data_IF_548882461877
#
_entry.id   IF_548882461877
#
_cell.length_a   1.000
_cell.length_b   1.000
_cell.length_c   1.000
_cell.angle_alpha   90.00
_cell.angle_beta   90.00
_cell.angle_gamma   90.00
#
_symmetry.space_group_name_H-M   'P 1'
#
loop_
_entity.id
_entity.type
_entity.pdbx_description
1 polymer ?
#
# COMPACT_ATOMS: atom_id res chain seq x y z
N UNK A 1 -39.00 39.28 23.23
CA UNK A 1 -37.83 37.40 22.93
C UNK A 1 -38.85 37.43 21.38
N UNK A 2 -37.69 37.61 20.29
CA UNK A 2 -38.19 37.27 19.03
C UNK A 2 -38.66 36.49 18.75
N UNK A 3 -39.77 35.85 18.14
CA UNK A 3 -40.11 34.20 17.61
C UNK A 3 -39.56 34.00 17.30
N UNK A 4 -38.56 32.55 16.80
CA UNK A 4 -37.65 31.98 16.06
C UNK A 4 -37.84 32.30 14.13
N UNK A 5 -39.29 32.23 14.33
CA UNK A 5 -40.02 32.58 12.64
C UNK A 5 -39.46 33.75 11.99
N UNK A 6 -39.95 34.97 13.22
CA UNK A 6 -39.25 36.48 12.80
C UNK A 6 -37.59 36.44 12.55
N UNK A 7 -36.86 35.86 13.63
CA UNK A 7 -35.43 35.79 13.33
C UNK A 7 -34.62 35.17 12.52
N UNK A 8 -35.51 34.00 11.99
CA UNK A 8 -34.98 33.57 10.55
C UNK A 8 -35.36 33.88 9.66
N UNK A 9 -36.31 34.69 9.39
CA UNK A 9 -37.20 35.90 7.98
C UNK A 9 -35.47 36.83 8.12
N UNK A 10 -35.67 37.24 9.02
CA UNK A 10 -34.92 38.75 9.45
C UNK A 10 -33.20 38.08 8.59
N UNK A 11 -32.47 37.26 8.82
CA UNK A 11 -31.41 36.63 8.79
C UNK A 11 -31.16 35.66 7.46
N UNK A 12 -32.26 35.51 6.86
CA UNK A 12 -32.71 34.71 6.15
C UNK A 12 -31.06 34.07 5.27
N UNK A 13 -30.65 35.25 4.71
CA UNK A 13 -29.22 35.30 4.01
C UNK A 13 -28.47 34.08 4.59
N UNK A 14 -28.37 34.38 5.86
CA UNK A 14 -27.19 33.64 6.85
C UNK A 14 -27.70 32.32 7.06
N UNK A 15 -29.02 32.11 7.20
CA UNK A 15 -29.23 30.50 7.16
C UNK A 15 -28.85 30.00 6.25
N UNK A 16 -29.60 30.51 4.78
CA UNK A 16 -29.16 29.68 3.43
C UNK A 16 -27.22 29.53 3.53
N UNK A 17 -26.75 30.88 4.05
CA UNK A 17 -25.33 30.32 3.48
C UNK A 17 -24.66 29.31 4.49
N UNK A 18 -25.49 29.02 5.78
CA UNK A 18 -25.16 28.25 7.17
C UNK A 18 -25.57 26.68 6.39
N UNK A 19 -26.41 26.70 5.88
CA UNK A 19 -27.34 25.28 5.33
C UNK A 19 -26.49 25.04 4.05
N UNK A 20 -26.25 25.74 3.06
CA UNK A 20 -25.29 25.26 2.20
C UNK A 20 -23.68 25.08 2.15
N UNK A 21 -23.06 25.63 3.24
CA UNK A 21 -21.75 25.01 4.03
C UNK A 21 -21.76 23.86 4.76
N UNK A 22 -23.23 23.31 5.35
CA UNK A 22 -23.61 22.01 5.78
C UNK A 22 -23.37 21.16 4.64
N UNK A 23 -23.63 21.66 3.92
CA UNK A 23 -24.61 20.62 2.48
C UNK A 23 -22.87 20.13 2.08
N UNK A 24 -22.38 21.14 1.62
CA UNK A 24 -20.84 21.31 1.39
C UNK A 24 -20.04 20.49 1.76
N UNK A 25 -20.20 20.31 3.27
CA UNK A 25 -19.39 19.81 4.44
C UNK A 25 -19.69 18.03 4.49
N UNK A 26 -21.06 18.10 4.20
CA UNK A 26 -21.77 16.80 3.93
C UNK A 26 -21.49 15.69 2.97
N UNK A 27 -21.34 16.65 1.67
CA UNK A 27 -21.03 16.28 0.51
C UNK A 27 -19.40 15.85 0.33
N UNK A 28 -18.51 16.84 0.81
CA UNK A 28 -16.72 16.03 0.88
C UNK A 28 -16.97 14.86 2.03
N UNK A 29 -17.71 14.91 3.17
CA UNK A 29 -17.56 13.91 3.88
C UNK A 29 -17.77 12.75 3.54
N UNK A 30 -19.06 12.19 2.46
CA UNK A 30 -20.24 11.36 2.35
C UNK A 30 -19.58 10.53 0.58
N UNK A 31 -18.94 11.63 -0.21
CA UNK A 31 -18.96 11.10 -1.22
C UNK A 31 -17.07 10.21 -1.01
N UNK A 32 -16.99 9.58 -2.35
CA UNK A 32 -15.89 9.16 -2.56
C UNK A 32 -14.56 10.03 -2.98
N UNK A 33 -13.66 10.17 -2.85
CA UNK A 33 -12.75 11.21 -3.71
C UNK A 33 -12.54 11.35 -5.12
N UNK A 34 -12.43 9.90 -5.29
CA UNK A 34 -12.44 9.62 -6.84
C UNK A 34 -13.76 10.87 -7.66
N UNK A 35 -14.86 10.19 -7.04
CA UNK A 35 -16.19 11.09 -7.60
C UNK A 35 -15.97 12.41 -7.19
N UNK A 36 -14.97 13.09 -6.32
CA UNK A 36 -15.11 14.72 -5.81
C UNK A 36 -14.11 15.23 -6.64
N UNK A 37 -12.85 14.62 -7.07
CA UNK A 37 -12.13 14.51 -8.33
C UNK A 37 -12.11 14.75 -9.87
N UNK A 38 -13.19 13.95 -9.67
CA UNK A 38 -13.71 14.06 -11.47
C UNK A 38 -14.45 15.22 -11.57
N UNK A 39 -14.56 16.41 -12.89
CA UNK A 39 -14.71 17.43 -13.30
C UNK A 39 -14.57 18.31 -12.15
N UNK A 40 -13.28 18.38 -10.86
CA UNK A 40 -13.11 20.06 -10.63
C UNK A 40 -14.61 19.48 -9.41
N UNK A 41 -15.25 19.09 -8.74
CA UNK A 41 -16.37 19.43 -8.33
C UNK A 41 -15.53 19.32 -6.61
N UNK A 42 -14.70 19.17 -6.13
CA UNK A 42 -14.26 19.26 -4.77
C UNK A 42 -13.78 20.83 -4.92
N UNK A 43 -13.67 21.55 -6.38
CA UNK A 43 -13.24 22.84 -6.19
C UNK A 43 -13.73 23.75 -6.27
N UNK A 44 -15.17 22.92 -6.57
CA UNK A 44 -16.62 24.10 -6.98
C UNK A 44 -16.87 23.74 -5.51
N UNK A 45 -16.93 22.70 -5.05
CA UNK A 45 -17.89 22.71 -3.57
C UNK A 45 -17.22 23.28 -2.48
N UNK A 46 -15.61 24.01 -2.47
CA UNK A 46 -14.70 24.65 -1.60
C UNK A 46 -14.76 25.97 -2.28
N UNK A 47 -15.13 26.19 -3.30
CA UNK A 47 -15.76 27.93 -4.02
C UNK A 47 -17.35 28.35 -3.53
N UNK A 48 -18.35 27.36 -3.29
CA UNK A 48 -19.41 27.51 -2.53
C UNK A 48 -19.01 27.79 -1.37
N UNK A 49 -18.51 27.07 -0.90
CA UNK A 49 -18.48 26.89 0.81
C UNK A 49 -17.74 28.52 1.06
N UNK A 50 -16.57 28.54 0.36
CA UNK A 50 -16.01 30.11 0.61
C UNK A 50 -16.65 30.80 0.43
N UNK A 51 -17.87 31.25 -0.59
CA UNK A 51 -18.51 32.28 -0.50
C UNK A 51 -19.60 32.50 0.20
N UNK A 52 -20.27 31.09 0.59
CA UNK A 52 -21.11 31.40 1.66
C UNK A 52 -20.35 31.78 3.31
N UNK A 53 -19.30 31.41 3.25
CA UNK A 53 -18.46 31.94 4.57
C UNK A 53 -18.29 33.20 4.22
N UNK A 54 -17.81 34.36 2.99
CA UNK A 54 -17.95 35.45 3.11
C UNK A 54 -19.27 36.28 3.20
N UNK A 55 -20.14 35.80 2.55
CA UNK A 55 -21.23 35.68 3.26
C UNK A 55 -22.13 36.55 4.27
N UNK A 56 -21.86 35.47 5.55
CA UNK A 56 -21.92 34.88 6.73
C UNK A 56 -21.49 36.28 7.65
N UNK A 57 -20.69 37.35 6.54
CA UNK A 57 -20.88 38.47 7.31
C UNK A 57 -20.11 39.29 8.48
N UNK A 58 -19.76 40.35 8.86
CA UNK A 58 -19.07 41.57 9.58
C UNK A 58 -17.62 41.02 10.89
N UNK A 59 -17.46 39.90 10.22
CA UNK A 59 -15.64 39.37 11.42
C UNK A 59 -15.05 38.91 10.65
N UNK A 60 -14.34 39.83 10.54
CA UNK A 60 -13.13 39.36 9.33
C UNK A 60 -12.24 38.14 9.88
N UNK A 61 -12.29 37.31 11.17
CA UNK A 61 -12.28 36.75 11.57
C UNK A 61 -13.30 35.06 10.92
N UNK A 62 -14.07 35.24 11.07
CA UNK A 62 -15.14 33.68 10.50
C UNK A 62 -14.76 33.34 10.01
N UNK A 63 -14.85 34.13 8.37
CA UNK A 63 -13.95 33.43 7.00
C UNK A 63 -12.95 32.97 7.39
N UNK A 64 -12.13 33.28 8.17
CA UNK A 64 -10.71 32.45 8.50
C UNK A 64 -10.82 31.15 9.32
N UNK A 65 -11.84 31.03 10.29
CA UNK A 65 -12.15 29.92 11.18
C UNK A 65 -12.90 28.55 10.14
N UNK A 66 -13.71 29.38 9.48
CA UNK A 66 -14.76 28.71 8.09
C UNK A 66 -13.81 28.03 6.94
N UNK A 67 -12.33 29.04 6.82
CA UNK A 67 -11.35 28.21 5.72
C UNK A 67 -10.66 27.25 6.30
N UNK A 68 -9.79 27.51 7.79
CA UNK A 68 -9.16 26.37 8.10
C UNK A 68 -10.02 25.19 8.52
N UNK A 69 -11.73 25.05 8.90
CA UNK A 69 -12.34 24.25 9.20
C UNK A 69 -12.26 23.45 7.85
N UNK A 70 -12.40 24.37 6.71
CA UNK A 70 -12.47 23.35 5.47
C UNK A 70 -11.62 22.70 4.94
N UNK A 71 -10.19 23.61 5.54
CA UNK A 71 -8.98 22.84 5.02
C UNK A 71 -8.89 21.25 5.70
N UNK A 72 -9.12 21.52 7.21
CA UNK A 72 -9.19 20.74 8.07
C UNK A 72 -10.26 19.20 7.71
N UNK A 73 -10.87 19.46 7.02
CA UNK A 73 -12.21 18.60 6.93
C UNK A 73 -11.42 18.28 5.28
N UNK A 74 -11.05 18.61 4.13
CA UNK A 74 -10.27 18.07 3.34
C UNK A 74 -9.18 17.24 3.64
N UNK A 75 -8.11 18.11 4.08
CA UNK A 75 -7.09 17.32 4.96
C UNK A 75 -7.46 15.95 4.95
N UNK A 76 -8.89 15.70 6.28
CA UNK A 76 -9.28 14.70 6.79
C UNK A 76 -9.94 13.45 5.74
N UNK A 77 -10.84 13.84 5.18
CA UNK A 77 -11.32 13.77 4.16
C UNK A 77 -10.67 12.65 2.69
N UNK A 78 -9.66 13.50 1.99
CA UNK A 78 -9.27 13.36 0.53
C UNK A 78 -7.56 13.81 0.83
N UNK A 79 -7.12 13.68 1.89
CA UNK A 79 -5.72 14.09 2.29
C UNK A 79 -4.68 13.07 1.85
N UNK A 80 -4.84 11.53 2.09
CA UNK A 80 -4.71 10.61 1.74
C UNK A 80 -4.34 10.30 0.37
N UNK A 81 -5.74 10.64 0.30
CA UNK A 81 -5.86 10.19 -1.88
C UNK A 81 -5.18 11.28 -3.03
N UNK A 82 -4.80 12.21 -1.94
CA UNK A 82 -4.19 13.70 -2.53
C UNK A 82 -2.66 13.47 -2.64
N UNK A 83 -2.16 13.12 -1.49
CA UNK A 83 -0.64 12.74 -1.81
C UNK A 83 -0.64 11.73 -2.75
N UNK A 84 -1.27 10.80 -2.14
CA UNK A 84 -0.95 9.06 -3.42
C UNK A 84 -0.82 9.39 -4.65
N UNK A 85 -2.06 10.15 -5.22
CA UNK A 85 -1.94 10.36 -6.77
C UNK A 85 -1.15 12.00 -7.72
N UNK A 86 -0.91 12.77 -6.50
CA UNK A 86 0.44 13.61 -6.85
C UNK A 86 1.70 13.24 -6.86
N UNK A 87 1.62 11.91 -5.48
CA UNK A 87 3.38 11.57 -5.63
C UNK A 87 3.59 10.73 -7.15
N UNK A 88 2.39 9.94 -7.76
CA UNK A 88 2.24 8.81 -8.66
C UNK A 88 2.60 9.54 -9.87
N UNK A 89 3.73 9.45 -10.77
CA UNK A 89 4.14 8.95 -12.05
C UNK A 89 3.49 7.81 -12.87
N UNK A 90 3.36 8.58 -14.01
CA UNK A 90 2.83 7.38 -14.83
C UNK A 90 4.29 6.49 -15.64
N UNK A 91 5.06 7.26 -15.53
CA UNK A 91 6.55 6.40 -16.20
C UNK A 91 7.36 6.00 -14.50
N UNK A 92 7.89 5.24 -15.06
CA UNK A 92 9.02 4.71 -13.95
C UNK A 92 9.86 6.32 -13.91
N UNK A 93 10.11 6.63 -12.51
CA UNK A 93 10.91 7.40 -12.24
C UNK A 93 12.75 7.35 -12.30
N UNK A 94 13.24 5.73 -12.37
CA UNK A 94 13.91 5.22 -12.11
C UNK A 94 14.28 4.22 -13.45
N UNK A 95 15.41 3.76 -14.08
CA UNK A 95 15.47 3.14 -15.38
C UNK A 95 15.54 1.86 -14.35
N UNK A 96 14.34 1.09 -14.63
CA UNK A 96 14.85 -0.52 -14.09
C UNK A 96 15.54 -1.27 -15.36
N UNK A 97 16.36 -2.05 -14.60
CA UNK A 97 16.56 -3.21 -15.51
C UNK A 97 16.24 -4.21 -16.49
N UNK A 98 16.40 -4.36 -17.87
CA UNK A 98 16.04 -4.99 -18.55
C UNK A 98 16.76 -6.59 -18.20
N UNK A 99 16.15 -7.51 -17.27
CA UNK A 99 16.74 -8.89 -17.44
C UNK A 99 15.15 -10.07 -17.61
N UNK A 100 15.56 -10.89 -18.26
CA UNK A 100 14.83 -11.87 -18.69
C UNK A 100 14.62 -13.12 -17.58
N UNK A 101 14.11 -13.07 -16.60
CA UNK A 101 14.07 -13.53 -14.83
C UNK A 101 12.68 -13.91 -14.94
N UNK A 102 12.50 -15.05 -14.33
CA UNK A 102 11.41 -15.78 -13.98
C UNK A 102 11.25 -15.96 -13.01
N UNK A 103 10.26 -16.33 -11.76
CA UNK A 103 10.44 -16.48 -10.14
C UNK A 103 8.70 -17.26 -10.22
N UNK A 104 8.81 -18.29 -9.11
CA UNK A 104 7.70 -19.11 -9.09
C UNK A 104 7.32 -18.27 -7.80
N UNK A 105 6.00 -17.88 -8.14
CA UNK A 105 5.39 -16.76 -7.40
C UNK A 105 5.11 -17.74 -6.21
N UNK A 106 5.62 -17.25 -4.92
CA UNK A 106 5.14 -18.21 -4.21
C UNK A 106 3.75 -17.65 -3.52
N UNK A 107 3.14 -17.92 -2.43
CA UNK A 107 2.30 -17.35 -1.85
C UNK A 107 1.78 -17.73 0.05
N UNK A 108 3.37 -18.44 0.15
CA UNK A 108 3.21 -19.16 1.77
C UNK A 108 3.64 -18.11 2.43
N UNK A 109 3.36 -18.03 3.82
CA UNK A 109 3.98 -17.04 4.83
C UNK A 109 4.64 -18.16 5.34
N UNK A 110 5.66 -17.47 5.35
CA UNK A 110 7.16 -17.72 6.76
C UNK A 110 6.31 -17.17 7.55
N UNK A 111 6.58 -17.57 9.62
CA UNK A 111 6.99 -16.84 10.53
C UNK A 111 7.94 -17.29 11.13
N UNK A 112 8.48 -16.77 11.62
CA UNK A 112 10.03 -16.42 12.83
C UNK A 112 9.40 -15.99 13.99
N UNK A 113 9.91 -16.24 15.06
CA UNK A 113 10.18 -15.90 16.48
C UNK A 113 11.05 -15.07 16.44
N UNK A 114 11.29 -13.35 17.06
CA UNK A 114 12.82 -13.12 17.90
C UNK A 114 12.35 -12.67 19.20
N UNK A 115 12.81 -13.02 19.51
CA UNK A 115 12.94 -12.72 21.64
C UNK A 115 13.26 -11.92 21.60
N UNK A 116 12.65 -10.32 21.89
CA UNK A 116 13.64 -8.88 22.01
C UNK A 116 13.30 -9.02 23.40
N UNK A 117 14.48 -7.78 24.05
CA UNK A 117 13.94 -7.56 25.37
C UNK A 117 13.46 -6.16 25.29
N UNK A 118 12.53 -5.70 26.09
CA UNK A 118 11.17 -4.37 26.31
C UNK A 118 11.43 -4.26 27.71
N UNK A 119 12.77 -3.53 28.16
CA UNK A 119 12.79 -3.12 28.79
C UNK A 119 13.38 -4.55 30.37
N UNK A 120 12.73 -4.72 30.96
CA UNK A 120 13.15 -6.09 31.88
C UNK A 120 12.44 -6.99 31.59
N UNK A 121 11.36 -7.30 30.79
CA UNK A 121 10.65 -8.03 29.84
C UNK A 121 11.27 -8.81 29.09
N UNK A 122 11.54 -10.32 28.53
CA UNK A 122 11.43 -11.27 27.09
C UNK A 122 9.97 -10.71 26.33
N UNK A 123 10.22 -10.42 25.42
CA UNK A 123 8.90 -10.09 24.59
C UNK A 123 9.27 -11.00 23.00
N UNK A 124 8.37 -12.10 22.72
CA UNK A 124 8.47 -12.86 21.86
C UNK A 124 7.82 -11.83 20.75
N UNK A 125 8.12 -11.42 19.44
CA UNK A 125 7.67 -10.99 18.61
C UNK A 125 7.72 -11.70 17.30
N UNK A 126 6.30 -12.52 16.86
CA UNK A 126 6.56 -13.26 15.57
C UNK A 126 6.35 -12.20 14.36
N UNK A 127 7.29 -12.67 13.52
CA UNK A 127 7.55 -11.59 11.74
C UNK A 127 7.32 -12.65 11.28
N UNK A 128 6.08 -12.14 10.25
CA UNK A 128 5.23 -12.76 9.08
C UNK A 128 6.00 -12.05 7.73
N UNK A 129 5.89 -12.97 6.54
CA UNK A 129 6.09 -12.79 5.02
C UNK A 129 6.13 -13.68 4.26
N UNK A 130 5.33 -13.39 2.93
CA UNK A 130 5.17 -14.46 1.87
C UNK A 130 6.55 -14.07 1.17
N UNK A 131 7.26 -15.59 0.74
CA UNK A 131 8.27 -16.09 -0.01
C UNK A 131 7.78 -16.24 -1.48
N UNK A 132 8.69 -16.30 -2.24
CA UNK A 132 8.66 -16.37 -3.73
C UNK A 132 10.20 -17.11 -3.83
N UNK A 133 10.26 -17.92 -4.63
CA UNK A 133 11.27 -19.11 -4.69
C UNK A 133 12.02 -18.41 -6.42
N UNK A 134 13.09 -18.70 -6.48
CA UNK A 134 13.80 -18.31 -8.00
C UNK A 134 14.32 -19.65 -8.34
N UNK A 135 14.37 -20.63 -7.53
CA UNK A 135 14.79 -22.32 -7.42
C UNK A 135 14.11 -23.16 -7.06
N UNK A 136 13.20 -24.26 -7.53
CA UNK A 136 12.46 -24.84 -7.23
C UNK A 136 13.17 -25.83 -5.97
N UNK A 137 14.10 -26.55 -5.97
CA UNK A 137 15.04 -27.37 -5.48
C UNK A 137 15.82 -26.62 -4.10
N UNK A 138 15.22 -26.12 -3.37
CA UNK A 138 15.96 -25.95 -1.94
C UNK A 138 17.26 -24.72 -2.40
N UNK A 139 17.12 -24.20 -3.20
CA UNK A 139 17.90 -23.20 -3.57
C UNK A 139 17.23 -21.61 -2.79
N UNK A 140 18.30 -20.20 -3.32
CA UNK A 140 17.70 -19.03 -3.24
C UNK A 140 16.17 -18.64 -3.17
N UNK A 141 15.10 -18.11 -1.78
CA UNK A 141 14.36 -17.51 -2.22
C UNK A 141 14.00 -16.10 -1.88
N UNK A 142 13.85 -15.32 -2.05
CA UNK A 142 13.82 -13.94 -1.99
C UNK A 142 12.43 -13.63 -1.26
N UNK A 143 11.97 -13.13 0.53
CA UNK A 143 11.58 -13.18 0.87
C UNK A 143 10.93 -11.45 1.48
N UNK A 144 10.12 -11.09 1.56
CA UNK A 144 9.71 -9.42 1.80
C UNK A 144 10.46 -8.88 0.57
N UNK A 145 9.90 -7.56 0.75
CA UNK A 145 10.25 -6.48 -0.48
C UNK A 145 10.88 -5.50 0.95
N UNK A 146 11.63 -6.05 1.87
CA UNK A 146 12.21 -5.12 2.78
C UNK A 146 12.81 -5.68 3.97
N UNK A 147 14.26 -4.91 4.41
CA UNK A 147 14.95 -6.01 5.42
C UNK A 147 14.13 -6.20 6.23
N UNK A 148 14.58 -7.20 7.29
CA UNK A 148 13.93 -8.23 8.12
C UNK A 148 14.62 -7.07 9.71
N UNK A 149 15.82 -7.06 9.65
CA UNK A 149 16.73 -6.89 10.83
C UNK A 149 17.72 -8.24 11.14
N UNK A 150 17.80 -8.57 9.70
CA UNK A 150 19.03 -10.31 9.98
C UNK A 150 19.84 -10.19 9.93
N UNK A 151 20.82 -10.58 10.09
CA UNK A 151 22.29 -11.37 9.85
C UNK A 151 22.57 -12.26 8.57
N UNK A 152 23.28 -11.55 8.02
CA UNK A 152 24.01 -13.21 7.24
C UNK A 152 24.54 -14.22 7.75
N UNK A 153 24.12 -15.22 7.96
CA UNK A 153 24.29 -16.66 8.55
C UNK A 153 23.58 -17.05 9.50
N UNK A 154 22.22 -15.80 10.16
CA UNK A 154 21.41 -16.22 11.53
C UNK A 154 20.74 -17.89 10.45
N UNK A 155 20.44 -18.24 11.00
CA UNK A 155 19.21 -19.76 11.15
C UNK A 155 17.85 -19.68 12.20
N UNK A 156 17.11 -18.49 11.71
CA UNK A 156 15.96 -18.48 11.95
C UNK A 156 14.90 -19.84 12.29
N UNK A 157 13.92 -19.91 13.54
CA UNK A 157 13.42 -21.18 13.20
C UNK A 157 12.34 -20.54 12.80
N UNK A 158 12.51 -21.27 11.25
CA UNK A 158 10.79 -20.83 10.55
C UNK A 158 10.20 -21.68 10.68
N UNK A 159 8.65 -21.38 10.91
CA UNK A 159 7.55 -21.79 10.88
C UNK A 159 6.62 -21.56 9.59
N UNK A 160 7.21 -22.41 8.65
CA UNK A 160 5.55 -22.38 7.92
C UNK A 160 4.33 -22.39 8.33
N UNK A 161 3.21 -21.45 8.05
CA UNK A 161 2.27 -21.47 8.33
C UNK A 161 1.12 -21.91 7.29
N UNK A 162 1.59 -22.92 6.50
CA UNK A 162 0.99 -23.07 4.90
C UNK A 162 0.99 -24.84 5.12
N UNK A 163 -0.29 -25.22 5.21
CA UNK A 163 -0.44 -27.16 5.48
C UNK A 163 0.64 -27.53 4.42
N UNK A 164 0.76 -27.07 3.32
CA UNK A 164 1.69 -27.54 2.07
C UNK A 164 2.95 -27.86 2.84
N UNK A 165 3.60 -26.96 3.49
CA UNK A 165 5.15 -27.30 3.77
C UNK A 165 4.90 -28.45 5.06
N UNK A 166 4.00 -29.12 5.37
CA UNK A 166 4.44 -30.14 7.08
C UNK A 166 4.37 -31.27 6.17
N UNK A 167 4.92 -31.76 4.96
CA UNK A 167 5.47 -32.95 4.70
C UNK A 167 7.27 -32.75 4.41
N UNK A 168 7.95 -33.00 5.46
CA UNK A 168 9.30 -33.54 5.51
C UNK A 168 9.75 -32.35 6.58
N UNK A 169 10.42 -32.46 7.30
CA UNK A 169 11.61 -32.05 7.98
C UNK A 169 11.99 -30.28 8.29
N UNK A 170 11.44 -29.37 8.88
CA UNK A 170 12.38 -28.11 8.92
C UNK A 170 14.02 -28.61 8.58
N UNK A 171 14.41 -28.07 7.83
CA UNK A 171 15.81 -28.15 7.19
C UNK A 171 15.98 -26.84 7.90
N UNK A 172 17.20 -26.03 8.52
CA UNK A 172 17.49 -24.97 9.31
C UNK A 172 17.65 -23.92 7.49
N UNK A 173 16.98 -22.77 7.57
CA UNK A 173 17.04 -22.03 6.79
C UNK A 173 18.09 -21.03 6.95
N UNK A 174 18.67 -20.92 6.08
CA UNK A 174 20.13 -19.42 6.61
C UNK A 174 19.72 -18.70 5.84
N UNK A 175 19.94 -17.45 6.43
CA UNK A 175 19.85 -16.17 5.89
C UNK A 175 21.27 -15.88 4.68
N UNK A 176 21.16 -15.72 3.44
CA UNK A 176 22.11 -15.25 3.02
C UNK A 176 22.07 -13.46 2.97
N UNK A 177 21.58 -13.00 2.91
CA UNK A 177 21.53 -11.71 2.57
C UNK A 177 20.09 -10.78 3.11
N UNK A 178 20.10 -10.03 4.03
CA UNK A 178 19.24 -8.77 4.59
C UNK A 178 19.66 -7.56 4.08
N UNK A 179 18.21 -6.76 3.33
CA UNK A 179 19.19 -5.55 2.93
C UNK A 179 17.80 -4.48 2.40
N UNK A 180 17.54 -3.35 2.01
CA UNK A 180 16.18 -2.57 1.85
C UNK A 180 15.41 -3.11 1.22
N UNK A 181 16.02 -3.96 0.33
CA UNK A 181 15.23 -4.79 -1.21
C UNK A 181 14.48 -5.80 -0.81
N UNK A 182 15.19 -6.42 0.28
CA UNK A 182 14.41 -8.16 0.98
C UNK A 182 15.23 -8.91 1.69
N UNK A 183 15.25 -9.97 1.71
CA UNK A 183 15.65 -11.00 2.49
C UNK A 183 16.17 -12.28 1.63
N UNK A 184 17.35 -12.91 1.40
CA UNK A 184 17.69 -13.65 0.82
C UNK A 184 17.68 -14.97 1.44
N UNK A 185 16.97 -16.36 1.51
CA UNK A 185 16.89 -17.31 2.47
C UNK A 185 17.51 -18.57 1.57
N UNK A 186 18.63 -19.61 2.01
CA UNK A 186 18.85 -20.65 1.43
C UNK A 186 18.11 -21.91 2.12
N UNK A 187 18.28 -23.51 1.51
CA UNK A 187 17.78 -24.43 1.93
C UNK A 187 16.15 -24.50 1.91
N UNK A 188 15.08 -23.70 1.73
CA UNK A 188 13.62 -23.37 1.66
C UNK A 188 13.10 -24.34 0.12
N UNK A 189 12.57 -25.10 0.41
CA UNK A 189 11.63 -26.17 -1.01
C UNK A 189 10.82 -25.31 -1.25
N UNK A 190 10.64 -25.13 -2.82
CA UNK A 190 9.49 -24.46 -3.52
C UNK A 190 8.44 -25.98 -2.91
N UNK A 191 6.91 -25.37 -2.36
CA UNK A 191 6.60 -26.66 -2.27
C UNK A 191 5.49 -27.43 -2.81
N UNK A 192 5.49 -26.76 -4.05
CA UNK A 192 4.80 -27.28 -5.11
C UNK A 192 5.75 -27.18 -6.44
N UNK A 193 6.55 -28.36 -6.90
CA UNK A 193 7.39 -28.30 -7.84
C UNK A 193 6.96 -28.18 -9.24
N UNK A 194 5.32 -28.23 -9.38
CA UNK A 194 4.73 -27.98 -10.80
C UNK A 194 4.25 -26.48 -10.82
N UNK A 195 4.22 -25.68 -9.84
CA UNK A 195 4.15 -24.38 -10.16
C UNK A 195 5.02 -23.41 -10.79
N UNK A 196 4.23 -23.17 -11.90
CA UNK A 196 4.18 -22.46 -13.33
C UNK A 196 5.68 -20.77 -12.79
N UNK A 197 6.29 -21.35 -13.35
CA UNK A 197 7.05 -19.58 -12.74
C UNK A 197 6.67 -18.60 -13.74
N UNK A 198 6.83 -17.39 -13.24
CA UNK A 198 6.35 -16.02 -14.19
C UNK A 198 7.14 -14.88 -14.25
N UNK A 199 7.54 -14.66 -15.34
CA UNK A 199 8.53 -13.60 -15.84
C UNK A 199 8.30 -12.37 -15.06
N UNK A 200 9.15 -11.76 -14.42
CA UNK A 200 9.09 -10.44 -13.52
C UNK A 200 9.21 -9.73 -14.91
N UNK A 201 8.48 -8.49 -15.11
CA UNK A 201 7.72 -7.60 -15.45
C UNK A 201 9.23 -6.24 -15.98
N UNK A 202 9.28 -5.74 -17.06
CA UNK A 202 9.93 -4.35 -16.81
C UNK A 202 8.80 -3.03 -16.77
N UNK A 203 9.79 -1.95 -16.96
CA UNK A 203 9.13 -1.15 -16.65
C UNK A 203 8.15 -0.34 -17.83
N UNK A 204 8.28 -1.04 -18.76
CA UNK A 204 7.14 -0.59 -20.04
C UNK A 204 5.90 -1.94 -20.15
N UNK A 205 6.22 -2.64 -19.20
CA UNK A 205 4.90 -4.21 -19.04
C UNK A 205 3.95 -3.81 -17.74
N UNK A 206 4.56 -2.30 -16.94
CA UNK A 206 3.61 -1.94 -15.76
C UNK A 206 2.60 -1.05 -16.64
N UNK A 207 1.34 -1.27 -16.37
CA UNK A 207 0.15 -1.09 -17.17
C UNK A 207 0.06 -0.13 -16.08
N UNK A 208 -0.47 1.02 -15.87
CA UNK A 208 -0.99 2.22 -14.87
C UNK A 208 -2.59 2.71 -15.28
N UNK A 209 -2.74 2.61 -14.35
CA UNK A 209 -4.42 2.81 -14.18
C UNK A 209 -5.50 1.09 -14.58
N UNK A 210 -4.57 0.01 -14.50
CA UNK A 210 -5.63 -0.93 -15.09
C UNK A 210 -5.16 -1.47 -13.43
N UNK A 211 -6.43 -3.38 -13.38
CA UNK A 211 -6.41 -3.83 -12.37
C UNK A 211 -4.58 -4.72 -12.60
N UNK A 212 -4.67 -5.56 -11.67
CA UNK A 212 -3.19 -6.30 -11.03
C UNK A 212 -3.83 -6.70 -9.72
N UNK A 213 -3.21 -8.30 -9.55
CA UNK A 213 -3.50 -8.96 -8.25
C UNK A 213 -2.24 -9.16 -7.23
N UNK A 214 -2.43 -8.83 -6.18
CA UNK A 214 -1.94 -9.27 -5.02
C UNK A 214 -1.80 -11.43 -4.74
N UNK A 215 -1.49 -11.92 -4.87
CA UNK A 215 -1.76 -13.50 -5.16
C UNK A 215 -1.36 -13.86 -3.48
N UNK A 216 -2.32 -14.11 -2.75
CA UNK A 216 -2.09 -15.28 -1.34
C UNK A 216 -2.67 -16.31 -1.22
N UNK A 217 -2.23 -17.18 -0.75
CA UNK A 217 -2.53 -19.04 -0.64
C UNK A 217 -3.32 -18.70 -0.03
N UNK A 218 -3.23 -18.44 1.53
CA UNK A 218 -4.07 -17.89 2.81
C UNK A 218 -5.82 -17.05 2.80
N UNK A 219 -5.53 -15.88 1.93
CA UNK A 219 -6.26 -14.97 1.63
C UNK A 219 -7.31 -15.02 0.39
N UNK A 220 -6.87 -15.90 -0.42
CA UNK A 220 -7.25 -15.08 -1.90
C UNK A 220 -6.35 -14.04 -3.08
N UNK A 221 -6.52 -14.02 -3.84
CA UNK A 221 -5.99 -13.28 -4.32
C UNK A 221 -6.66 -11.83 -4.06
N UNK A 222 -5.63 -10.56 -3.75
CA UNK A 222 -6.70 -9.26 -3.71
C UNK A 222 -6.73 -8.31 -4.84
N UNK A 223 -7.68 -8.27 -5.42
CA UNK A 223 -7.66 -6.87 -6.85
C UNK A 223 -6.83 -5.53 -6.23
N UNK A 224 -6.08 -5.02 -7.03
CA UNK A 224 -5.51 -3.72 -7.04
C UNK A 224 -5.37 -2.95 -8.05
N UNK A 225 -5.62 -1.92 -7.95
CA UNK A 225 -5.29 -0.87 -9.37
C UNK A 225 -3.98 -0.18 -9.57
N UNK A 226 -3.34 -0.48 -10.09
CA UNK A 226 -1.72 0.41 -10.61
C UNK A 226 -2.28 1.83 -10.93
N UNK A 227 -1.68 2.39 -9.77
CA UNK A 227 -1.50 4.15 -9.65
C UNK A 227 -0.50 4.59 -10.45
N UNK A 228 0.30 4.23 -9.74
CA UNK A 228 1.55 4.58 -10.87
C UNK A 228 3.00 4.25 -10.24
N UNK A 229 4.01 4.95 -10.50
CA UNK A 229 5.45 4.68 -10.17
C UNK A 229 5.38 6.07 -8.70
N UNK A 230 6.54 6.25 -7.35
CA UNK A 230 6.93 7.26 -6.68
C UNK A 230 8.37 7.13 -5.88
N UNK A 231 8.95 8.00 -5.71
CA UNK A 231 9.78 8.14 -4.94
C UNK A 231 9.65 8.29 -3.54
N UNK A 232 10.31 7.73 -2.58
CA UNK A 232 10.52 7.94 -1.30
C UNK A 232 11.67 7.57 -0.42
N UNK A 233 12.24 8.60 -0.09
CA UNK A 233 13.86 8.08 0.79
C UNK A 233 14.27 7.30 -0.23
N UNK A 234 14.57 8.01 -1.49
CA UNK A 234 15.62 7.28 -2.30
C UNK A 234 15.18 5.75 -3.19
N UNK A 235 13.97 5.64 -2.19
CA UNK A 235 13.64 4.15 -3.00
C UNK A 235 12.11 4.19 -3.93
N UNK A 236 12.21 3.38 -4.73
CA UNK A 236 11.29 3.59 -6.48
C UNK A 236 10.77 2.53 -5.78
N UNK A 237 9.53 2.89 -5.69
CA UNK A 237 7.99 1.99 -5.50
C UNK A 237 6.70 2.19 -6.28
N UNK A 238 6.39 1.34 -6.79
CA UNK A 238 4.92 0.39 -7.45
C UNK A 238 4.06 1.02 -6.37
N UNK A 239 2.88 2.37 -6.80
CA UNK A 239 1.80 2.98 -5.77
C UNK A 239 0.64 1.83 -6.59
N UNK A 240 0.04 1.23 -5.34
CA UNK A 240 -1.69 0.56 -5.94
C UNK A 240 -2.54 0.80 -4.90
N UNK A 241 -4.03 0.84 -5.74
CA UNK A 241 -4.99 1.34 -4.70
C UNK A 241 -5.41 -0.07 -4.52
N UNK A 242 -6.27 -0.68 -3.57
CA UNK A 242 -6.66 -2.30 -2.92
C UNK A 242 -8.36 -1.32 -3.30
N UNK A 243 -8.82 -2.64 -4.33
CA UNK A 243 -10.35 -2.33 -4.95
C UNK A 243 -11.01 -3.11 -4.18
N UNK A 244 -10.90 -3.96 -3.01
CA UNK A 244 -11.26 -4.47 -2.12
C UNK A 244 -11.49 -4.00 -0.47
N UNK A 245 -12.13 -2.94 0.15
CA UNK A 245 -12.19 -2.76 1.40
C UNK A 245 -12.16 -3.53 2.21
N UNK A 246 -12.75 -5.01 2.18
CA UNK A 246 -12.56 -6.04 2.99
C UNK A 246 -11.49 -7.07 2.87
N UNK A 247 -10.92 -7.57 1.65
CA UNK A 247 -10.16 -8.23 1.44
C UNK A 247 -8.73 -7.46 2.10
N UNK A 248 -8.21 -7.39 3.37
CA UNK A 248 -7.10 -6.47 3.40
C UNK A 248 -6.18 -6.95 3.36
N UNK A 249 -5.04 -6.25 2.51
CA UNK A 249 -3.16 -6.00 2.71
C UNK A 249 -2.86 -6.27 4.33
N UNK A 250 -3.00 -7.22 5.11
CA UNK A 250 -2.52 -6.99 6.23
C UNK A 250 -0.99 -7.32 6.65
N UNK A 251 -0.60 -6.63 7.84
CA UNK A 251 0.75 -7.43 8.30
C UNK A 251 0.85 -9.03 8.20
N UNK A 252 2.15 -9.85 7.74
CA UNK A 252 2.84 -10.65 7.51
C UNK A 252 2.52 -11.14 5.70
N UNK A 253 2.09 -9.89 5.16
CA UNK A 253 1.74 -10.22 3.53
C UNK A 253 2.61 -9.54 2.65
N UNK A 254 4.14 -8.78 3.72
CA UNK A 254 5.51 -8.48 2.75
C UNK A 254 6.00 -10.00 1.71
N UNK A 255 6.72 -8.88 1.18
CA UNK A 255 6.91 -10.27 -0.33
C UNK A 255 5.99 -10.78 -1.28
N UNK A 256 4.68 -10.76 -0.44
CA UNK A 256 3.93 -10.93 -2.01
C UNK A 256 4.02 -10.80 -3.37
N UNK A 257 3.75 -11.42 -4.66
CA UNK A 257 4.04 -11.28 -5.95
C UNK A 257 2.75 -10.08 -6.13
N UNK A 258 2.85 -9.27 -7.01
CA UNK A 258 2.04 -8.91 -7.54
C UNK A 258 1.65 -9.11 -9.09
N UNK A 259 0.64 -9.47 -9.68
CA UNK A 259 0.48 -10.05 -10.73
C UNK A 259 -0.21 -9.11 -11.84
N UNK A 260 0.00 -8.87 -13.02
CA UNK A 260 -0.38 -8.20 -14.16
C UNK A 260 0.13 -8.98 -15.23
N UNK A 261 -1.32 -8.96 -16.05
CA UNK A 261 -1.21 -9.72 -17.52
C UNK A 261 -0.10 -10.64 -17.67
N UNK A 262 -0.08 -12.25 -16.68
CA UNK A 262 0.70 -12.85 -16.45
C UNK A 262 2.08 -12.42 -15.90
N UNK A 263 2.24 -11.53 -15.96
CA UNK A 263 4.01 -11.07 -15.10
C UNK A 263 3.90 -10.29 -13.68
N UNK A 264 4.91 -10.77 -13.15
CA UNK A 264 4.93 -10.12 -11.92
C UNK A 264 5.85 -8.76 -11.72
N UNK A 265 5.14 -7.71 -11.73
CA UNK A 265 5.05 -6.64 -11.61
C UNK A 265 6.10 -6.05 -11.07
N UNK A 266 5.35 -6.29 -8.88
CA UNK A 266 5.92 -5.79 -8.36
C UNK A 266 5.93 -6.38 -6.87
N UNK A 267 6.69 -6.68 -5.86
CA UNK A 267 6.69 -7.50 -4.84
C UNK A 267 6.04 -6.57 -3.50
N UNK A 268 4.60 -6.71 -2.43
CA UNK A 268 4.67 -6.46 -2.03
C UNK A 268 5.15 -5.60 -0.98
N UNK A 269 5.75 -5.00 -0.64
CA UNK A 269 6.65 -3.75 0.82
C UNK A 269 5.36 -3.61 1.93
N UNK A 270 4.20 -2.84 1.51
CA UNK A 270 3.79 -2.23 2.88
C UNK A 270 2.43 -2.00 1.82
N UNK A 271 0.85 -2.34 3.32
CA UNK A 271 -0.13 -1.19 3.11
C UNK A 271 -0.29 -0.15 3.71
N UNK A 272 -0.64 0.90 3.55
CA UNK A 272 -1.26 2.18 4.28
C UNK A 272 -2.66 2.21 4.51
N UNK A 273 -3.09 2.61 5.08
CA UNK A 273 -4.82 2.53 5.63
C UNK A 273 -5.12 3.87 6.00
N UNK A 274 -5.52 5.13 4.89
CA UNK A 274 -5.72 6.12 5.78
C UNK A 274 -7.07 5.93 6.74
N UNK A 275 -7.73 6.82 7.55
CA UNK A 275 -9.03 6.57 8.33
C UNK A 275 -9.78 6.55 7.39
N UNK A 276 -9.83 7.72 6.12
CA UNK A 276 -11.03 7.95 5.04
C UNK A 276 -9.96 7.77 3.99
N UNK A 277 -10.56 7.29 3.03
CA UNK A 277 -9.98 6.52 1.78
C UNK A 277 -9.69 5.10 1.37
N UNK A 278 -9.08 5.02 0.02
CA UNK A 278 -8.78 3.55 -0.23
C UNK A 278 -7.64 3.69 0.41
N UNK A 279 -7.45 1.90 0.62
CA UNK A 279 -6.26 1.17 1.11
C UNK A 279 -5.08 1.57 -0.19
N UNK A 280 -3.74 2.15 0.24
CA UNK A 280 -2.94 1.96 -0.46
C UNK A 280 -2.11 1.14 -0.50
N UNK A 281 -1.39 0.54 -0.87
CA UNK A 281 -0.23 -0.48 -1.16
C UNK A 281 1.25 0.17 -1.91
N UNK A 282 2.19 -0.02 -1.37
CA UNK A 282 3.04 -0.07 -1.72
C UNK A 282 4.28 -1.17 -2.08
N UNK A 283 5.10 -1.12 -3.09
CA UNK A 283 5.59 -2.49 -3.42
C UNK A 283 6.62 -2.01 -4.27
N UNK A 284 7.99 -2.94 -4.53
CA UNK A 284 9.03 -3.15 -4.89
C UNK A 284 8.60 -3.41 -6.02
N UNK A 285 9.30 -2.60 -7.59
CA UNK A 285 9.09 -3.36 -8.58
C UNK A 285 10.21 -4.42 -8.81
N UNK A 286 9.21 -5.45 -9.16
CA UNK A 286 10.22 -7.23 -9.09
C UNK A 286 11.73 -6.93 -9.48
N UNK A 287 11.90 -6.43 -10.71
CA UNK A 287 13.55 -7.01 -11.47
C UNK A 287 14.62 -5.77 -10.53
N UNK A 288 14.02 -4.83 -9.67
CA UNK A 288 14.59 -3.92 -8.96
C UNK A 288 15.35 -4.68 -7.96
N UNK A 289 14.17 -5.43 -7.09
CA UNK A 289 14.00 -6.79 -6.15
C UNK A 289 15.12 -7.84 -6.62
N UNK A 290 15.11 -8.27 -7.56
CA UNK A 290 16.09 -9.34 -8.39
C UNK A 290 17.60 -8.76 -8.58
N UNK A 291 17.60 -7.39 -9.03
CA UNK A 291 19.03 -6.81 -9.40
C UNK A 291 19.80 -6.62 -7.95
N UNK A 292 18.68 -5.58 -7.04
CA UNK A 292 19.58 -6.09 -5.72
C UNK A 292 20.30 -6.99 -5.38
N UNK A 293 19.34 -8.28 -5.41
CA UNK A 293 20.09 -9.71 -4.76
C UNK A 293 20.55 -10.47 -5.49
N UNK A 294 20.94 -9.81 -6.72
CA UNK A 294 21.68 -11.15 -7.68
C UNK A 294 22.57 -11.88 -7.74
N UNK A 295 23.44 -11.15 -6.91
CA UNK A 295 24.92 -12.04 -6.31
C UNK A 295 24.25 -13.03 -5.47
N UNK A 296 23.25 -13.24 -4.80
CA UNK A 296 22.84 -13.99 -3.75
C UNK A 296 22.25 -15.10 -4.66
N UNK A 297 21.21 -15.20 -5.39
CA UNK A 297 20.32 -15.31 -6.10
C UNK A 297 20.87 -16.51 -7.54
N UNK A 298 22.25 -16.05 -7.66
CA UNK A 298 22.63 -17.20 -8.97
C UNK A 298 23.75 -17.73 -8.10
N UNK A 299 24.04 -19.01 -8.53
CA UNK A 299 24.56 -20.25 -7.92
C UNK A 299 26.75 -19.71 -8.42
#
# INVERSE_FOLDING_TARGET
MMKPREWILKNRRQVIAGIVMALCMAAILALPFRVLREQGRLLILMGVFCFCAHTLYRRWWVPLIAFLLAIGVCTYAVGGDLIAYEMASETPLQQLPELDVSVIPGGESLQWSVTGQQGSRSVVKTSGVIVCFYMPEGGPCVVAAHSCGREAGDTPDISPTSEALVSGSSRPAAVLADCDHGVVFSGLKCPDPDRKALPLAGAGDVKVGKEAVICTLSNGDIPVKVIGFCMMNNNHFLVLESLDDEAGVGPGMSGGPIIQDGKIIAFLHSGTRFHRGPRFVMARPALEVYDALQEYLEP
#
